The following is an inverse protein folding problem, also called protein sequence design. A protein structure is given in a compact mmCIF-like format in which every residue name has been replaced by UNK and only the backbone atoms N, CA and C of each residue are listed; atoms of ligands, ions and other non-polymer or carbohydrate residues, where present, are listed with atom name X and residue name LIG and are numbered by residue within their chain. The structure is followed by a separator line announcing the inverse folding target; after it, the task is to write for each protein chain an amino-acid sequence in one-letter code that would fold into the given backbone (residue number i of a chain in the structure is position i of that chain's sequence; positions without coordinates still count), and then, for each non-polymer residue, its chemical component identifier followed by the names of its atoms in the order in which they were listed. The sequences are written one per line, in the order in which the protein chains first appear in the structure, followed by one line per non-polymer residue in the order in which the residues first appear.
data_IF_005466505566
#
_entry.id   IF_005466505566
#
_cell.length_a   1.000
_cell.length_b   1.000
_cell.length_c   1.000
_cell.angle_alpha   90.00
_cell.angle_beta   90.00
_cell.angle_gamma   90.00
#
_symmetry.space_group_name_H-M   'P 1'
#
loop_
_entity.id
_entity.type
_entity.pdbx_description
1 polymer ?
#
# COMPACT_ATOMS: atom_id res chain seq x y z
N UNK A 1 14.91 58.98 16.82
CA UNK A 1 15.27 58.70 15.72
C UNK A 1 16.67 57.42 16.59
N UNK A 2 16.39 56.24 16.85
CA UNK A 2 17.23 55.54 17.03
C UNK A 2 16.80 54.28 17.77
N UNK A 3 15.57 54.41 17.66
CA UNK A 3 14.83 52.97 19.00
C UNK A 3 14.54 51.68 17.38
N UNK A 4 14.28 51.97 16.43
CA UNK A 4 13.68 51.52 15.37
C UNK A 4 14.89 49.81 14.56
N UNK A 5 16.06 50.35 14.93
CA UNK A 5 17.24 48.92 14.16
C UNK A 5 17.64 48.32 15.31
N UNK A 6 17.07 48.22 16.38
CA UNK A 6 17.73 46.99 17.33
C UNK A 6 16.99 45.51 17.29
N UNK A 7 15.19 46.01 17.07
CA UNK A 7 14.68 44.62 16.82
C UNK A 7 14.67 43.72 15.77
N UNK A 8 15.43 44.00 14.40
CA UNK A 8 15.03 43.28 13.65
C UNK A 8 16.69 42.65 13.66
N UNK A 9 17.37 42.34 14.45
CA UNK A 9 17.98 41.27 14.88
C UNK A 9 17.83 40.28 15.26
N UNK A 10 16.59 39.99 15.61
CA UNK A 10 15.85 38.73 15.99
C UNK A 10 16.36 37.50 15.46
N UNK A 11 17.82 36.69 15.72
CA UNK A 11 17.83 35.19 15.37
C UNK A 11 17.20 34.27 14.79
N UNK A 12 16.17 34.74 13.73
CA UNK A 12 15.62 33.60 13.32
C UNK A 12 16.71 32.23 12.13
N UNK A 13 16.95 31.61 13.28
CA UNK A 13 17.66 30.48 13.16
C UNK A 13 16.77 29.67 12.38
N UNK A 14 17.20 29.55 11.20
CA UNK A 14 16.26 28.91 9.75
C UNK A 14 15.69 27.59 10.83
N UNK A 15 14.63 27.23 10.61
CA UNK A 15 14.58 26.08 10.31
C UNK A 15 15.08 24.84 10.09
N UNK A 16 15.60 24.41 10.66
CA UNK A 16 16.16 22.84 10.25
C UNK A 16 15.52 22.53 9.12
N UNK A 17 15.74 22.35 7.87
CA UNK A 17 15.58 22.12 6.47
C UNK A 17 15.81 20.54 6.55
N UNK A 18 15.05 19.57 7.28
CA UNK A 18 15.69 18.34 6.84
C UNK A 18 15.79 18.29 5.69
N UNK A 19 16.91 18.18 4.83
CA UNK A 19 17.04 18.06 3.04
C UNK A 19 16.07 16.65 2.82
N UNK A 20 15.00 17.13 1.98
CA UNK A 20 13.89 16.31 1.39
C UNK A 20 15.02 15.37 0.46
N UNK A 21 14.77 14.49 -0.14
CA UNK A 21 15.69 14.15 -1.25
C UNK A 21 14.78 14.12 -1.79
N UNK A 22 14.76 14.61 -3.58
CA UNK A 22 13.60 14.67 -4.75
C UNK A 22 13.34 13.50 -4.91
N UNK A 23 12.12 13.39 -5.55
CA UNK A 23 12.10 11.59 -5.98
C UNK A 23 12.66 11.38 -6.74
N UNK A 24 12.36 10.13 -7.84
CA UNK A 24 13.18 9.46 -9.27
C UNK A 24 12.31 9.87 -9.95
N UNK A 25 12.98 10.13 -11.32
CA UNK A 25 11.64 10.24 -12.14
C UNK A 25 11.11 9.28 -12.62
N UNK A 26 9.55 9.41 -13.14
CA UNK A 26 8.47 8.25 -12.92
C UNK A 26 9.64 7.30 -13.93
N UNK A 27 10.05 7.41 -14.73
CA UNK A 27 10.81 6.32 -15.68
C UNK A 27 11.74 5.61 -15.15
N UNK A 28 12.64 6.47 -14.39
CA UNK A 28 13.87 5.17 -13.50
C UNK A 28 13.03 3.94 -12.54
N UNK A 29 12.09 4.92 -11.65
CA UNK A 29 11.10 4.35 -10.79
C UNK A 29 10.32 2.77 -11.31
N UNK A 30 9.67 2.93 -12.66
CA UNK A 30 9.37 2.44 -13.94
C UNK A 30 10.04 1.19 -13.87
N UNK A 31 11.65 1.48 -14.57
CA UNK A 31 12.23 0.68 -14.60
C UNK A 31 12.48 -0.16 -13.58
N UNK A 32 12.97 0.62 -12.67
CA UNK A 32 13.77 -0.40 -11.28
C UNK A 32 12.48 -1.42 -10.41
N UNK A 33 11.03 -0.80 -10.64
CA UNK A 33 10.04 -1.28 -10.59
C UNK A 33 10.03 -2.83 -11.30
N UNK A 34 10.06 -2.68 -12.70
CA UNK A 34 9.73 -4.02 -13.66
C UNK A 34 11.45 -4.54 -13.40
N UNK A 35 12.62 -4.48 -12.79
CA UNK A 35 13.28 -5.26 -13.09
C UNK A 35 13.57 -5.97 -11.40
N UNK A 36 12.53 -5.58 -10.60
CA UNK A 36 12.39 -6.45 -9.22
C UNK A 36 11.52 -7.00 -9.41
N UNK A 37 10.30 -6.73 -9.96
CA UNK A 37 9.29 -7.85 -11.04
C UNK A 37 9.86 -9.04 -11.37
N UNK A 38 10.54 -8.51 -12.85
CA UNK A 38 11.28 -9.54 -12.85
C UNK A 38 12.45 -10.75 -12.64
N UNK A 39 13.53 -9.99 -11.57
CA UNK A 39 14.17 -10.91 -10.51
C UNK A 39 13.08 -11.91 -9.88
N UNK A 40 11.41 -11.14 -9.31
CA UNK A 40 11.09 -11.62 -8.32
C UNK A 40 10.71 -13.02 -9.30
N UNK A 41 9.88 -13.06 -10.14
CA UNK A 41 10.10 -14.06 -10.86
C UNK A 41 11.16 -15.28 -11.46
N UNK A 42 12.23 -14.77 -11.87
CA UNK A 42 13.05 -15.77 -12.05
C UNK A 42 13.49 -16.43 -10.85
N UNK A 43 13.53 -15.65 -9.49
CA UNK A 43 14.49 -16.43 -7.76
C UNK A 43 13.13 -17.33 -7.79
N UNK A 44 12.09 -17.04 -7.86
CA UNK A 44 10.65 -17.29 -7.02
C UNK A 44 9.95 -18.17 -7.80
N UNK A 45 9.71 -17.92 -8.71
CA UNK A 45 8.79 -18.72 -9.57
C UNK A 45 6.86 -17.88 -9.65
N UNK A 46 7.39 -16.75 -8.53
CA UNK A 46 6.07 -16.50 -8.55
C UNK A 46 5.91 -14.64 -8.56
N UNK A 47 4.85 -13.79 -9.21
CA UNK A 47 4.86 -12.47 -8.76
C UNK A 47 4.82 -12.15 -7.67
N UNK A 48 4.56 -10.32 -7.57
CA UNK A 48 3.69 -9.85 -6.77
C UNK A 48 2.32 -10.04 -6.16
N UNK A 49 2.36 -9.88 -4.54
CA UNK A 49 0.99 -9.81 -4.44
C UNK A 49 1.17 -9.72 -3.06
N UNK A 50 -0.27 -9.18 -2.48
CA UNK A 50 0.00 -8.56 -1.08
C UNK A 50 -1.83 -9.58 -0.92
N UNK A 51 -2.73 -9.75 -1.27
CA UNK A 51 -4.14 -10.44 -0.84
C UNK A 51 -3.59 -11.50 -0.37
N UNK A 52 -2.75 -12.31 -0.59
CA UNK A 52 -2.60 -13.56 -0.24
C UNK A 52 -2.13 -14.04 1.18
N UNK A 53 -1.11 -12.24 1.47
CA UNK A 53 -0.51 -12.75 2.14
C UNK A 53 -1.65 -11.99 3.75
N UNK A 54 -2.73 -11.06 3.54
CA UNK A 54 -3.45 -10.52 4.06
C UNK A 54 -4.67 -11.91 4.39
N UNK A 55 -4.95 -12.56 3.43
CA UNK A 55 -5.69 -13.58 3.74
C UNK A 55 -4.93 -14.85 4.51
N UNK A 56 -3.61 -15.27 4.48
CA UNK A 56 -3.19 -15.81 5.60
C UNK A 56 -3.03 -15.19 6.83
N UNK A 57 -2.83 -13.95 6.71
CA UNK A 57 -3.21 -13.06 8.17
C UNK A 57 -4.51 -13.36 8.64
N UNK A 58 -5.62 -13.14 8.13
CA UNK A 58 -6.85 -13.32 8.36
C UNK A 58 -7.34 -14.71 8.73
N UNK A 59 -6.79 -16.12 8.01
CA UNK A 59 -6.75 -17.25 8.49
C UNK A 59 -5.91 -17.84 10.40
N UNK A 60 -4.66 -16.69 9.89
CA UNK A 60 -4.48 -17.40 11.24
C UNK A 60 -4.78 -16.59 12.50
N UNK A 61 -5.28 -15.38 12.38
CA UNK A 61 -6.13 -15.05 13.73
C UNK A 61 -7.13 -15.26 13.73
N UNK A 62 -7.89 -15.78 12.70
CA UNK A 62 -9.06 -16.53 12.75
C UNK A 62 -9.07 -18.21 13.41
N UNK A 63 -8.33 -18.69 13.48
CA UNK A 63 -8.11 -20.07 14.14
C UNK A 63 -7.42 -19.72 15.59
N UNK A 64 -6.89 -18.47 15.60
CA UNK A 64 -6.93 -17.85 16.99
C UNK A 64 -7.95 -17.78 17.93
N UNK A 65 -9.00 -16.99 17.20
CA UNK A 65 -10.37 -16.68 17.97
C UNK A 65 -10.96 -17.35 17.90
N UNK A 66 -11.59 -18.16 16.64
CA UNK A 66 -12.52 -19.15 16.49
C UNK A 66 -11.84 -20.24 15.46
N UNK A 67 -11.09 -21.27 16.21
CA UNK A 67 -10.58 -22.35 15.23
C UNK A 67 -11.29 -23.03 14.60
N UNK A 68 -12.50 -23.96 15.57
CA UNK A 68 -13.51 -24.86 14.51
C UNK A 68 -14.47 -23.83 13.35
N UNK A 69 -14.80 -22.47 13.82
CA UNK A 69 -15.44 -21.63 12.44
C UNK A 69 -13.87 -21.42 11.63
N UNK A 70 -13.36 -21.26 11.88
CA UNK A 70 -11.73 -20.93 10.38
C UNK A 70 -11.06 -22.03 9.98
N UNK A 71 -11.44 -23.55 10.60
CA UNK A 71 -10.84 -24.75 9.84
C UNK A 71 -12.31 -25.40 8.96
N UNK A 72 -13.56 -25.00 9.62
CA UNK A 72 -14.91 -25.62 8.82
C UNK A 72 -15.09 -24.40 7.46
N UNK A 73 -14.38 -23.41 7.27
CA UNK A 73 -14.17 -22.15 6.38
C UNK A 73 -13.61 -22.65 5.11
N UNK A 74 -14.44 -23.04 4.12
CA UNK A 74 -14.12 -24.13 2.64
C UNK A 74 -12.93 -22.58 1.81
N UNK A 75 -12.22 -21.58 2.54
CA UNK A 75 -11.37 -20.58 1.96
C UNK A 75 -10.70 -20.79 2.97
N UNK A 76 -10.67 -20.51 3.95
CA UNK A 76 -10.09 -20.69 4.69
C UNK A 76 -8.92 -21.59 5.52
N UNK A 77 -9.98 -22.97 5.38
CA UNK A 77 -9.52 -24.05 6.28
C UNK A 77 -8.30 -24.66 5.60
N UNK A 78 -8.22 -25.00 4.38
CA UNK A 78 -6.81 -24.88 2.96
C UNK A 78 -5.85 -24.47 3.62
N UNK A 79 -6.11 -23.71 4.19
CA UNK A 79 -4.56 -22.74 4.45
C UNK A 79 -4.19 -22.69 5.74
N UNK A 80 -5.24 -23.42 6.56
CA UNK A 80 -4.51 -23.88 7.75
C UNK A 80 -3.73 -24.94 7.95
N UNK A 81 -4.75 -25.98 6.68
CA UNK A 81 -4.42 -27.31 6.87
C UNK A 81 -2.26 -27.56 6.44
N UNK A 82 -1.77 -26.50 6.09
CA UNK A 82 -0.43 -26.13 5.87
C UNK A 82 0.47 -26.09 7.26
N UNK A 83 -0.78 -26.43 8.43
CA UNK A 83 0.10 -26.30 9.40
C UNK A 83 0.83 -24.94 10.00
N UNK A 84 1.41 -24.13 9.10
CA UNK A 84 1.86 -22.41 9.27
C UNK A 84 1.61 -21.52 8.25
N UNK A 85 0.20 -21.01 8.12
CA UNK A 85 -0.41 -20.59 6.91
C UNK A 85 0.86 -18.36 6.66
N UNK A 86 1.57 -18.40 8.01
CA UNK A 86 2.54 -17.32 7.52
C UNK A 86 3.67 -17.85 7.05
N UNK A 87 3.84 -19.00 6.94
CA UNK A 87 5.45 -19.14 6.19
C UNK A 87 5.38 -19.30 4.81
N UNK A 88 4.78 -19.18 3.79
CA UNK A 88 4.71 -18.82 2.60
C UNK A 88 5.35 -17.52 2.20
N UNK A 89 6.03 -17.67 1.11
CA UNK A 89 6.99 -17.13 0.42
C UNK A 89 6.23 -15.47 0.31
N UNK A 90 4.83 -15.65 0.45
CA UNK A 90 4.44 -14.25 -0.30
C UNK A 90 4.28 -13.27 0.88
N UNK A 91 4.25 -14.01 2.20
CA UNK A 91 4.47 -13.27 3.42
C UNK A 91 5.75 -12.47 3.98
N UNK A 92 6.77 -13.14 3.43
CA UNK A 92 8.06 -12.83 3.24
C UNK A 92 8.37 -11.82 2.33
N UNK A 93 7.60 -11.72 1.31
CA UNK A 93 7.39 -11.04 0.31
C UNK A 93 7.13 -9.80 0.95
N UNK A 94 5.52 -8.97 1.36
CA UNK A 94 5.33 -8.03 2.13
C UNK A 94 6.19 -8.33 3.35
N UNK A 95 6.45 -8.82 4.06
CA UNK A 95 7.50 -8.30 4.80
C UNK A 95 9.00 -7.46 4.46
N UNK A 96 9.25 -7.72 3.25
CA UNK A 96 10.15 -7.33 2.45
C UNK A 96 9.74 -6.01 2.10
N UNK A 97 8.77 -5.86 1.59
CA UNK A 97 8.62 -4.67 0.97
C UNK A 97 8.31 -3.68 2.24
N UNK A 98 7.78 -4.24 3.18
CA UNK A 98 7.33 -3.02 4.39
C UNK A 98 8.71 -2.81 4.73
N UNK A 99 9.98 -3.33 5.18
CA UNK A 99 11.49 -3.23 5.81
C UNK A 99 11.55 -2.11 4.82
N UNK A 100 12.12 -2.61 3.32
CA UNK A 100 12.80 -1.84 2.12
C UNK A 100 11.85 -0.33 2.00
N UNK A 101 10.24 0.10 2.42
CA UNK A 101 9.67 1.13 2.29
C UNK A 101 9.63 2.05 3.68
N UNK A 102 10.13 1.22 5.00
CA UNK A 102 10.43 2.45 5.82
C UNK A 102 12.02 2.71 6.11
N UNK A 103 12.97 1.09 5.07
CA UNK A 103 14.16 1.98 5.21
C UNK A 103 14.55 3.49 3.92
N UNK A 104 13.96 2.76 2.92
CA UNK A 104 13.54 4.09 1.57
C UNK A 104 12.99 5.60 2.75
N UNK A 105 12.17 5.66 3.19
CA UNK A 105 11.51 6.68 3.87
C UNK A 105 12.32 7.26 5.09
N UNK A 106 12.93 6.45 5.85
CA UNK A 106 13.87 7.16 6.64
C UNK A 106 15.59 7.62 6.05
N UNK A 107 15.76 7.04 4.61
CA UNK A 107 16.84 7.90 3.91
C UNK A 107 16.51 8.81 3.21
N UNK A 108 15.21 9.07 2.83
CA UNK A 108 14.87 9.98 2.38
C UNK A 108 14.57 11.18 2.97
N UNK A 109 14.34 11.06 4.12
CA UNK A 109 14.09 12.12 5.52
C UNK A 109 12.90 12.58 5.56
N UNK A 110 11.40 11.43 4.80
CA UNK A 110 10.34 11.54 4.78
C UNK A 110 9.23 11.11 5.75
N UNK A 111 10.61 10.72 6.72
CA UNK A 111 9.04 9.75 7.93
C UNK A 111 8.34 10.43 8.49
N UNK A 112 7.16 10.46 8.62
CA UNK A 112 5.89 11.53 8.93
C UNK A 112 5.20 10.67 9.21
N UNK A 113 4.67 10.42 10.62
CA UNK A 113 2.96 10.32 11.29
C UNK A 113 2.28 11.23 10.87
N UNK A 114 1.51 11.45 9.73
CA UNK A 114 0.50 12.52 9.87
C UNK A 114 -0.81 11.89 8.69
N UNK A 115 -2.01 12.98 9.11
CA UNK A 115 -3.11 11.97 8.76
C UNK A 115 -3.16 13.95 7.45
N UNK A 116 -2.89 13.17 6.31
CA UNK A 116 -2.94 14.13 4.97
C UNK A 116 -4.54 14.15 5.33
N UNK A 117 -5.28 15.63 4.34
CA UNK A 117 -6.50 16.14 3.61
C UNK A 117 -6.56 17.39 3.84
N UNK A 118 -7.99 17.58 3.44
CA UNK A 118 -8.14 19.10 3.77
C UNK A 118 -8.52 19.21 4.88
N UNK A 119 -8.03 20.50 5.38
CA UNK A 119 -8.53 20.63 7.26
C UNK A 119 -9.68 20.85 7.44
N UNK A 120 -10.50 21.12 6.33
CA UNK A 120 -12.52 20.94 6.84
C UNK A 120 -12.86 20.08 7.43
N UNK A 121 -12.21 18.60 7.09
CA UNK A 121 -13.05 17.65 7.51
C UNK A 121 -12.66 17.36 8.65
N UNK A 122 -12.80 16.81 9.51
CA UNK A 122 -12.84 16.38 11.27
C UNK A 122 -12.12 15.36 10.99
N UNK A 123 -11.55 14.91 12.03
CA UNK A 123 -10.10 13.61 12.26
C UNK A 123 -11.34 12.71 12.56
N UNK A 124 -12.46 12.17 12.54
CA UNK A 124 -13.26 10.73 12.77
C UNK A 124 -13.73 10.76 11.29
N UNK A 125 -14.30 11.32 10.61
CA UNK A 125 -14.48 11.33 9.44
C UNK A 125 -14.19 11.02 8.58
N UNK A 126 -12.95 11.34 8.60
CA UNK A 126 -11.46 11.03 8.03
C UNK A 126 -11.08 9.49 8.47
N UNK A 127 -11.18 9.04 9.16
CA UNK A 127 -11.04 7.80 9.88
C UNK A 127 -12.24 6.74 9.23
N UNK A 128 -13.03 7.37 9.21
CA UNK A 128 -14.70 6.54 9.09
C UNK A 128 -14.17 6.33 7.54
N UNK A 129 -14.30 7.13 6.70
CA UNK A 129 -14.02 7.50 5.62
C UNK A 129 -12.63 6.41 4.57
N UNK A 130 -11.83 6.36 5.40
CA UNK A 130 -10.61 5.91 5.08
C UNK A 130 -11.13 4.54 5.63
N UNK A 131 -11.60 3.76 6.30
CA UNK A 131 -12.07 2.58 6.76
C UNK A 131 -13.00 1.71 6.10
N UNK A 132 -14.17 2.70 5.16
CA UNK A 132 -15.23 2.54 4.63
C UNK A 132 -14.16 1.85 3.22
N UNK A 133 -13.68 3.22 2.66
CA UNK A 133 -12.87 2.59 1.46
C UNK A 133 -11.78 1.83 1.53
N UNK A 134 -11.42 1.12 2.57
CA UNK A 134 -10.55 -0.20 3.05
C UNK A 134 -11.28 -1.33 2.75
N UNK A 135 -12.17 -1.15 3.64
CA UNK A 135 -13.05 -2.44 3.32
C UNK A 135 -13.75 -2.43 2.00
N UNK A 136 -14.46 -1.69 1.02
CA UNK A 136 -14.54 -1.61 -0.29
C UNK A 136 -13.39 -2.01 -1.31
N UNK A 137 -12.02 -1.29 -0.75
CA UNK A 137 -10.87 -1.97 -1.85
C UNK A 137 -10.61 -3.47 -1.25
N UNK A 138 -10.65 -4.14 -0.05
CA UNK A 138 -10.50 -5.29 0.31
C UNK A 138 -12.04 -6.39 -0.19
N UNK A 139 -12.83 -6.07 -0.05
CA UNK A 139 -13.78 -6.54 -0.80
C UNK A 139 -13.90 -6.74 -2.68
N UNK A 140 -13.52 -5.48 -3.09
CA UNK A 140 -13.34 -5.61 -4.38
C UNK A 140 -11.97 -6.43 -5.08
N UNK A 141 -10.65 -6.35 -3.94
CA UNK A 141 -9.66 -7.13 -4.46
C UNK A 141 -10.13 -8.62 -4.57
N UNK A 142 -10.88 -9.31 -3.75
CA UNK A 142 -11.32 -10.09 -3.71
C UNK A 142 -12.14 -10.88 -4.70
N UNK A 143 -13.63 -10.46 -4.94
CA UNK A 143 -14.68 -10.08 -6.23
C UNK A 143 -13.39 -10.12 -7.56
N UNK A 144 -12.51 -9.35 -7.50
CA UNK A 144 -11.36 -9.62 -8.73
C UNK A 144 -10.69 -10.36 -8.83
N UNK A 145 -10.59 -11.19 -8.16
CA UNK A 145 -9.58 -12.73 -7.71
C UNK A 145 -7.82 -11.94 -7.89
N UNK A 146 -7.77 -11.08 -7.30
CA UNK A 146 -6.23 -10.24 -7.03
C UNK A 146 -6.32 -8.52 -6.66
N UNK A 147 -4.89 -8.17 -6.00
CA UNK A 147 -5.06 -6.98 -5.88
C UNK A 147 -4.31 -6.10 -7.17
N UNK A 148 -4.06 -5.00 -7.13
CA UNK A 148 -3.24 -4.28 -8.46
C UNK A 148 -1.83 -4.50 -8.41
N UNK A 149 -1.20 -4.88 -7.56
CA UNK A 149 0.06 -5.91 -7.50
C UNK A 149 0.02 -7.00 -8.00
N UNK A 150 -0.66 -8.04 -7.72
CA UNK A 150 -1.21 -9.41 -8.11
C UNK A 150 -1.55 -9.75 -9.44
N UNK A 151 -2.77 -9.13 -9.59
CA UNK A 151 -3.23 -9.02 -11.13
C UNK A 151 -3.19 -7.97 -11.75
N UNK A 152 -3.21 -6.90 -11.27
CA UNK A 152 -2.88 -5.59 -12.18
C UNK A 152 -1.65 -5.77 -12.96
N UNK A 153 -0.44 -5.92 -11.48
CA UNK A 153 1.06 -5.46 -12.29
C UNK A 153 1.60 -6.94 -12.93
N UNK A 154 1.78 -8.03 -11.84
CA UNK A 154 2.02 -9.10 -11.98
C UNK A 154 1.17 -9.80 -13.17
N UNK A 155 0.09 -9.68 -13.42
CA UNK A 155 -0.92 -10.03 -14.37
C UNK A 155 -0.64 -9.89 -15.41
N UNK A 156 -0.30 -8.67 -15.95
CA UNK A 156 0.15 -7.44 -17.00
C UNK A 156 1.89 -8.04 -17.49
N UNK A 157 2.52 -8.12 -16.24
CA UNK A 157 3.95 -8.75 -16.89
C UNK A 157 3.87 -10.26 -17.50
N UNK A 158 2.80 -10.64 -17.45
CA UNK A 158 2.21 -12.21 -17.98
C UNK A 158 1.24 -12.66 -18.99
N UNK A 159 1.33 -10.86 -19.57
CA UNK A 159 0.75 -10.31 -20.66
C UNK A 159 -1.51 -11.18 -20.61
N UNK A 160 -1.54 -11.64 -19.63
CA UNK A 160 -2.72 -11.99 -19.22
C UNK A 160 -4.09 -10.71 -19.57
N UNK A 161 -4.86 -11.20 -20.44
CA UNK A 161 -6.15 -10.55 -20.82
C UNK A 161 -6.99 -9.99 -19.45
N UNK A 162 -7.51 -10.84 -18.45
CA UNK A 162 -7.73 -10.25 -17.35
C UNK A 162 -6.97 -9.32 -16.65
N UNK A 163 -5.29 -9.03 -16.75
CA UNK A 163 -4.92 -8.23 -15.83
C UNK A 163 -5.52 -6.48 -16.78
N UNK A 164 -5.52 -6.84 -18.07
CA UNK A 164 -5.48 -5.68 -18.78
C UNK A 164 -6.79 -5.06 -18.92
N UNK A 165 -8.18 -5.70 -18.73
CA UNK A 165 -9.21 -5.89 -18.28
C UNK A 165 -9.44 -5.20 -16.98
N UNK A 166 -8.32 -5.55 -15.98
CA UNK A 166 -8.53 -4.74 -14.62
C UNK A 166 -7.85 -3.70 -14.45
N UNK A 167 -6.77 -3.35 -14.95
CA UNK A 167 -6.32 -2.23 -15.24
C UNK A 167 -7.18 -0.95 -15.54
N UNK A 168 -8.05 -1.11 -16.81
CA UNK A 168 -9.04 -0.62 -17.51
C UNK A 168 -9.86 -0.07 -17.11
N UNK A 169 -10.40 -1.56 -16.25
CA UNK A 169 -11.92 -0.60 -15.05
C UNK A 169 -11.44 -0.12 -13.85
N UNK A 170 -10.41 -0.37 -13.24
CA UNK A 170 -9.53 0.49 -12.11
C UNK A 170 -9.51 1.76 -12.32
N UNK A 171 -8.91 2.32 -13.64
CA UNK A 171 -8.53 3.39 -13.95
C UNK A 171 -9.55 4.24 -14.32
N UNK A 172 -10.65 3.76 -15.06
CA UNK A 172 -11.92 4.05 -15.61
C UNK A 172 -12.81 4.72 -14.30
N UNK A 173 -12.47 3.91 -13.13
CA UNK A 173 -13.42 3.55 -11.89
C UNK A 173 -12.99 4.75 -11.00
N UNK A 174 -11.76 4.83 -11.18
CA UNK A 174 -10.64 5.85 -9.86
C UNK A 174 -11.65 7.12 -11.26
N UNK A 175 -11.41 7.77 -12.24
CA UNK A 175 -11.34 8.68 -12.91
C UNK A 175 -12.74 8.90 -12.57
N UNK A 176 -13.23 8.15 -12.58
CA UNK A 176 -15.07 8.57 -12.22
C UNK A 176 -15.47 9.63 -10.96
N UNK A 177 -14.90 8.28 -10.38
CA UNK A 177 -14.86 8.34 -8.38
C UNK A 177 -14.37 9.88 -8.49
N UNK A 178 -13.50 10.28 -8.80
CA UNK A 178 -12.28 11.47 -8.26
C UNK A 178 -13.12 12.74 -9.05
N UNK A 179 -14.02 12.39 -9.84
CA UNK A 179 -14.81 13.51 -10.67
C UNK A 179 -16.06 13.52 -9.76
N UNK A 180 -16.57 12.62 -8.94
CA UNK A 180 -17.71 12.33 -8.19
C UNK A 180 -17.74 13.31 -6.73
N UNK A 181 -16.27 12.72 -6.17
CA UNK A 181 -15.96 13.62 -4.79
C UNK A 181 -14.97 14.27 -5.26
N UNK A 182 -14.63 15.37 -6.13
CA UNK A 182 -14.47 16.54 -6.17
C UNK A 182 -14.86 17.50 -5.27
N UNK A 183 -14.19 17.39 -3.95
CA UNK A 183 -14.40 18.29 -2.72
C UNK A 183 -14.65 17.68 -1.79
N UNK A 184 -14.17 16.67 -1.66
CA UNK A 184 -14.32 16.16 0.00
C UNK A 184 -13.00 15.71 0.15
#
# INVERSE_FOLDING_TARGET
MGYINAMMLSNSTPPNHRTIRPFWSPAWAGVALGLVLLLTFVLTGHGLGATGATTRLAAWLGAGIAPAAASANTYLGPLLESGQPMSAWISWQVLGVAIGALASSFWAGRWRIQLDGLHSVGRGRRIATALIGGLMAGFGARVAAGCTSGLGLSGAATLSIAAFVFLGVFFIAGLLASRLFKGV
#
